data_IF_239444582406
#
_entry.id   IF_239444582406
#
_cell.length_a   1.000
_cell.length_b   1.000
_cell.length_c   1.000
_cell.angle_alpha   90.00
_cell.angle_beta   90.00
_cell.angle_gamma   90.00
#
_symmetry.space_group_name_H-M   'P 1'
#
loop_
_entity.id
_entity.type
_entity.pdbx_description
1 polymer ?
#
# COMPACT_ATOMS: atom_id res chain seq x y z
N UNK A 1 -18.68 5.95 13.25
CA UNK A 1 -18.02 5.23 12.71
C UNK A 1 -17.95 5.02 11.10
N UNK A 2 -19.15 5.33 10.63
CA UNK A 2 -18.95 5.26 8.67
C UNK A 2 -17.92 6.26 8.10
N UNK A 3 -17.87 7.61 8.82
CA UNK A 3 -16.87 8.62 8.36
C UNK A 3 -15.42 7.92 8.90
N UNK A 4 -15.53 7.29 9.50
CA UNK A 4 -13.93 6.67 10.01
C UNK A 4 -13.34 5.47 9.05
N UNK A 5 -14.20 4.67 8.78
CA UNK A 5 -14.17 3.83 7.98
C UNK A 5 -13.81 4.20 6.44
N UNK A 6 -14.49 5.24 5.95
CA UNK A 6 -14.35 6.05 4.73
C UNK A 6 -13.12 6.71 4.60
N UNK A 7 -12.86 7.39 6.19
CA UNK A 7 -11.27 7.60 6.10
C UNK A 7 -10.40 6.45 5.90
N UNK A 8 -10.18 5.10 6.43
CA UNK A 8 -10.22 4.17 6.15
C UNK A 8 -9.49 3.67 5.06
N UNK A 9 -10.88 3.79 4.84
CA UNK A 9 -10.38 2.92 3.12
C UNK A 9 -10.13 3.95 2.11
N UNK A 10 -9.86 5.00 2.29
CA UNK A 10 -9.48 6.18 1.29
C UNK A 10 -8.18 6.23 1.56
N UNK A 11 -7.78 6.06 2.70
CA UNK A 11 -6.46 6.26 3.21
C UNK A 11 -5.37 4.60 2.62
N UNK A 12 -6.32 3.66 2.97
CA UNK A 12 -5.86 2.15 2.02
C UNK A 12 -5.83 2.77 0.47
N UNK A 13 -6.32 2.83 -0.28
CA UNK A 13 -6.57 3.14 -1.89
C UNK A 13 -4.86 4.13 -1.76
N UNK A 14 -5.14 5.32 -1.42
CA UNK A 14 -3.85 5.98 -1.78
C UNK A 14 -2.32 5.15 -1.30
N UNK A 15 -2.63 4.49 -0.28
CA UNK A 15 -1.16 3.72 -0.03
C UNK A 15 -1.41 2.51 -1.23
N UNK A 16 -2.27 1.67 -1.41
CA UNK A 16 -2.28 1.11 -2.49
C UNK A 16 -1.63 1.17 -3.95
N UNK A 17 -2.31 2.86 -4.62
CA UNK A 17 -1.38 3.15 -5.72
C UNK A 17 0.09 3.63 -5.26
N UNK A 18 0.17 3.88 -4.11
CA UNK A 18 1.59 4.10 -3.85
C UNK A 18 2.78 3.14 -3.65
N UNK A 19 1.91 2.09 -3.30
CA UNK A 19 2.80 1.16 -3.19
C UNK A 19 3.01 -0.06 -4.78
N UNK A 20 2.11 -0.29 -5.70
CA UNK A 20 1.80 -0.90 -6.28
C UNK A 20 2.04 -0.08 -7.86
N UNK A 21 1.32 1.07 -8.08
CA UNK A 21 0.73 1.57 -9.35
C UNK A 21 1.83 3.27 -9.74
N UNK A 22 1.81 3.84 -8.64
CA UNK A 22 2.25 5.56 -8.71
C UNK A 22 3.16 5.93 -9.13
N UNK A 23 3.80 5.97 -9.64
CA UNK A 23 4.83 6.29 -10.57
C UNK A 23 5.51 7.38 -11.49
N UNK A 24 5.66 8.11 -10.75
CA UNK A 24 6.20 9.49 -11.40
C UNK A 24 7.38 8.92 -12.50
N UNK A 25 7.39 9.53 -13.85
CA UNK A 25 8.55 9.77 -14.70
C UNK A 25 8.34 10.92 -15.41
N UNK A 26 9.47 11.38 -15.52
CA UNK A 26 9.77 13.17 -15.74
C UNK A 26 9.16 13.07 -17.43
N UNK A 27 8.32 13.53 -17.98
CA UNK A 27 8.27 13.68 -19.24
C UNK A 27 6.96 12.60 -20.14
N UNK A 28 6.69 11.68 -18.66
CA UNK A 28 6.13 10.52 -19.60
C UNK A 28 4.67 10.74 -18.50
N UNK A 29 4.83 10.81 -17.66
CA UNK A 29 3.51 10.42 -16.45
C UNK A 29 3.41 12.02 -16.10
N UNK A 30 2.71 13.11 -17.26
CA UNK A 30 2.38 14.37 -17.08
C UNK A 30 0.84 14.18 -16.85
N UNK A 31 -0.07 13.43 -17.48
CA UNK A 31 -2.08 13.13 -17.01
C UNK A 31 -1.91 12.19 -16.08
N UNK A 32 -3.29 11.96 -16.15
CA UNK A 32 -3.86 10.65 -15.22
C UNK A 32 -3.62 9.37 -16.66
N UNK A 33 -3.83 9.56 -17.25
CA UNK A 33 -3.39 8.34 -18.34
C UNK A 33 -2.73 7.46 -18.06
N UNK A 34 -1.47 8.49 -17.92
CA UNK A 34 0.21 7.82 -18.09
C UNK A 34 0.36 7.62 -16.00
N UNK A 35 -0.01 8.77 -15.31
CA UNK A 35 -0.50 8.25 -13.68
C UNK A 35 -0.90 7.85 -13.49
N UNK A 36 -1.06 6.53 -13.27
CA UNK A 36 -1.98 5.57 -12.53
C UNK A 36 -2.49 5.62 -11.19
N UNK A 37 -3.94 5.73 -11.03
CA UNK A 37 -4.56 6.06 -9.69
C UNK A 37 -5.64 4.58 -9.77
N UNK A 38 -5.30 3.87 -8.30
CA UNK A 38 -6.36 2.94 -8.43
C UNK A 38 -7.61 3.63 -8.36
N UNK A 39 -8.27 2.64 -9.17
CA UNK A 39 -9.88 2.80 -9.48
C UNK A 39 -10.54 1.39 -8.65
N UNK A 40 -12.11 1.60 -8.67
CA UNK A 40 -12.62 1.11 -7.47
C UNK A 40 -13.03 -0.12 -8.37
N UNK A 41 -12.18 -0.74 -9.34
CA UNK A 41 -12.42 -1.80 -9.80
C UNK A 41 -10.61 -2.84 -8.94
N UNK A 42 -10.08 -1.78 -8.75
CA UNK A 42 -8.39 -2.21 -8.23
C UNK A 42 -8.48 -2.23 -6.78
N UNK A 43 -9.50 -1.72 -6.26
CA UNK A 43 -9.96 -1.68 -4.69
C UNK A 43 -9.63 -3.30 -4.54
N UNK A 44 -9.09 -4.18 -3.23
CA UNK A 44 -9.77 -5.35 -2.54
C UNK A 44 -10.89 -5.22 -1.40
N UNK A 45 -11.67 -6.08 -0.88
CA UNK A 45 -12.46 -5.91 -0.54
C UNK A 45 -11.82 -6.03 1.10
N UNK A 46 -12.52 -4.72 1.67
CA UNK A 46 -11.50 -4.67 3.28
C UNK A 46 -12.43 -4.85 4.43
N UNK A 47 -11.87 -5.44 5.53
CA UNK A 47 -12.68 -5.65 6.70
C UNK A 47 -11.82 -4.60 7.50
N UNK A 48 -12.79 -3.70 8.31
CA UNK A 48 -12.44 -2.62 9.10
C UNK A 48 -12.62 -2.60 10.54
N UNK A 49 -12.09 -3.03 11.19
CA UNK A 49 -12.33 -3.66 13.12
C UNK A 49 -11.92 -2.29 13.64
N UNK A 50 -12.71 -1.32 14.22
CA UNK A 50 -12.61 0.16 15.84
C UNK A 50 -12.23 -0.71 16.75
N UNK A 51 -10.78 0.05 17.20
CA UNK A 51 -10.79 -0.51 18.14
C UNK A 51 -10.68 0.72 19.43
N UNK A 52 -11.73 0.77 20.05
CA UNK A 52 -11.97 1.69 21.06
C UNK A 52 -10.79 2.17 22.10
N UNK A 53 -9.51 3.60 22.22
CA UNK A 53 -9.21 3.42 22.33
C UNK A 53 -8.88 5.17 22.94
N UNK A 54 -9.37 5.43 23.87
CA UNK A 54 -9.43 7.04 24.13
C UNK A 54 -8.61 7.70 24.54
N UNK A 55 -7.79 8.89 23.92
CA UNK A 55 -6.83 9.52 24.34
C UNK A 55 -7.13 10.49 25.64
N UNK A 56 -6.14 10.37 25.93
CA UNK A 56 -6.89 11.30 28.22
C UNK A 56 -6.38 12.64 27.71
N UNK A 57 -5.52 13.40 26.49
CA UNK A 57 -5.23 14.49 26.22
C UNK A 57 -5.79 14.70 25.30
N UNK A 58 -6.91 14.31 24.68
CA UNK A 58 -8.08 14.68 23.77
C UNK A 58 -9.16 15.31 24.17
N UNK A 59 -10.16 15.95 23.79
CA UNK A 59 -11.21 16.21 23.86
C UNK A 59 -12.34 15.32 23.84
N UNK A 60 -12.78 14.37 24.87
CA UNK A 60 -13.48 13.56 24.86
C UNK A 60 -13.19 11.71 24.23
N UNK A 61 -11.62 12.26 24.39
CA UNK A 61 -10.70 10.67 23.58
C UNK A 61 -10.35 11.16 22.02
N UNK A 62 -11.14 12.12 21.80
CA UNK A 62 -10.55 11.91 20.33
C UNK A 62 -9.42 12.09 20.25
N UNK A 63 -9.15 11.27 18.64
CA UNK A 63 -7.84 11.14 17.92
C UNK A 63 -8.12 11.55 16.74
N UNK A 64 -7.17 12.26 15.62
CA UNK A 64 -7.42 12.37 14.38
C UNK A 64 -7.05 10.96 13.85
N UNK A 65 -7.95 10.81 12.34
CA UNK A 65 -7.99 9.44 11.89
C UNK A 65 -7.59 9.80 9.66
N UNK A 66 -7.50 11.40 9.50
CA UNK A 66 -7.09 11.60 8.56
C UNK A 66 -5.85 10.51 8.14
N UNK A 67 -4.69 10.30 8.56
CA UNK A 67 -3.53 9.62 7.88
C UNK A 67 -3.33 8.42 8.43
N UNK A 68 -3.57 7.51 9.58
CA UNK A 68 -3.87 6.66 10.17
C UNK A 68 -4.04 5.43 9.32
N UNK A 69 -5.07 5.39 8.45
CA UNK A 69 -5.18 4.36 7.39
C UNK A 69 -4.39 4.57 5.86
N UNK A 70 -3.52 5.80 5.83
CA UNK A 70 -2.61 5.75 4.79
C UNK A 70 -0.81 5.07 5.04
N UNK A 71 -0.55 5.56 6.33
CA UNK A 71 1.06 5.49 6.92
C UNK A 71 0.99 4.03 6.29
N UNK A 72 0.88 2.83 7.09
CA UNK A 72 0.87 1.80 7.27
C UNK A 72 0.68 0.80 5.66
N UNK A 73 -0.16 1.29 5.15
CA UNK A 73 -0.58 0.44 4.04
C UNK A 73 0.58 -0.11 3.25
N UNK A 74 1.20 0.62 2.60
CA UNK A 74 2.59 0.77 1.45
C UNK A 74 3.19 -0.48 2.03
N UNK A 75 4.21 0.22 3.66
CA UNK A 75 4.69 -1.28 4.22
C UNK A 75 4.09 -2.43 4.64
N UNK A 76 2.97 -2.73 4.83
CA UNK A 76 2.01 -3.81 4.77
C UNK A 76 1.62 -4.58 3.44
N UNK A 77 1.41 -3.61 2.24
CA UNK A 77 1.62 -4.36 1.06
C UNK A 77 2.86 -5.22 0.54
N UNK A 78 4.04 -4.36 0.92
CA UNK A 78 5.18 -4.64 0.65
C UNK A 78 5.73 -6.08 1.56
N UNK A 79 5.01 -6.11 2.62
CA UNK A 79 4.91 -7.38 3.61
C UNK A 79 4.96 -8.70 2.99
N UNK A 80 3.32 -8.31 2.50
CA UNK A 80 2.26 -9.22 2.02
C UNK A 80 2.91 -9.60 0.91
N UNK A 81 3.89 -9.11 -0.14
CA UNK A 81 4.28 -9.71 -1.32
C UNK A 81 5.64 -9.96 -0.69
N UNK A 82 6.24 -9.79 0.04
CA UNK A 82 7.57 -10.60 0.29
C UNK A 82 7.30 -11.91 1.36
N UNK A 83 5.74 -12.19 2.17
CA UNK A 83 5.11 -13.22 2.47
C UNK A 83 4.63 -14.30 1.46
N UNK A 84 4.13 -13.87 0.35
CA UNK A 84 4.15 -14.48 -0.82
C UNK A 84 4.51 -14.96 -1.65
N UNK A 85 5.95 -14.09 -1.68
CA UNK A 85 6.47 -14.56 -2.84
C UNK A 85 8.23 -14.76 -2.83
N UNK A 86 8.64 -14.75 -1.49
CA UNK A 86 9.65 -14.73 -0.58
C UNK A 86 10.74 -13.81 -0.98
N UNK A 87 10.49 -12.82 -1.88
CA UNK A 87 11.41 -11.71 -2.25
C UNK A 87 11.29 -10.89 -1.75
N UNK A 88 12.16 -9.85 -1.17
CA UNK A 88 11.79 -8.34 -0.74
C UNK A 88 12.53 -7.44 -1.37
N UNK A 89 10.91 -6.41 -1.66
CA UNK A 89 10.97 -5.33 -2.62
C UNK A 89 11.23 -3.82 -2.21
N UNK A 90 12.62 -3.30 -2.72
CA UNK A 90 12.91 -1.72 -1.60
C UNK A 90 12.53 -0.99 -2.41
N UNK A 91 11.48 -0.86 -3.44
CA UNK A 91 11.53 0.12 -4.54
C UNK A 91 10.04 0.03 -4.34
N UNK A 92 9.80 1.03 -4.34
CA UNK A 92 8.04 1.97 -4.80
C UNK A 92 8.06 2.56 -5.86
N UNK A 93 6.94 2.05 -6.84
CA UNK A 93 5.62 0.96 -6.42
C UNK A 93 6.45 -0.32 -6.98
N UNK A 94 5.66 -1.33 -6.25
CA UNK A 94 6.33 -2.71 -6.62
C UNK A 94 5.16 -3.28 -7.76
N UNK A 95 5.97 -2.23 -8.81
CA UNK A 95 5.25 -2.87 -10.24
C UNK A 95 4.92 -4.30 -10.71
N UNK A 96 4.25 -4.81 -11.63
CA UNK A 96 4.33 -6.17 -11.70
C UNK A 96 5.82 -6.62 -12.19
N UNK A 97 6.27 -5.48 -13.26
CA UNK A 97 7.80 -5.65 -13.74
C UNK A 97 8.73 -6.31 -12.48
N UNK A 98 8.89 -5.04 -11.34
CA UNK A 98 9.78 -5.50 -10.60
C UNK A 98 9.27 -5.67 -9.81
N UNK A 99 8.16 -6.85 -9.73
CA UNK A 99 8.39 -8.15 -8.59
C UNK A 99 8.62 -9.37 -9.32
N UNK A 100 8.34 -9.62 -10.54
CA UNK A 100 8.98 -10.57 -11.44
C UNK A 100 10.15 -10.49 -11.47
N UNK A 101 10.82 -9.41 -12.20
CA UNK A 101 13.01 -8.94 -12.00
C UNK A 101 12.95 -9.65 -10.47
N UNK A 102 12.55 -9.58 -9.48
CA UNK A 102 13.28 -9.49 -8.03
C UNK A 102 12.81 -11.35 -7.94
N UNK A 103 12.01 -11.61 -8.18
CA UNK A 103 11.68 -13.07 -8.09
C UNK A 103 12.62 -14.48 -9.08
N UNK A 104 12.94 -13.03 -10.69
CA UNK A 104 13.88 -14.30 -11.55
C UNK A 104 15.50 -14.47 -10.36
N UNK A 105 15.09 -13.12 -9.99
CA UNK A 105 16.85 -12.51 -9.38
C UNK A 105 17.18 -13.26 -8.45
N UNK A 106 15.76 -13.83 -7.56
CA UNK A 106 15.95 -14.61 -6.24
C UNK A 106 16.37 -15.75 -7.02
N UNK A 107 15.14 -16.22 -7.91
CA UNK A 107 15.62 -17.87 -8.18
C UNK A 107 16.55 -18.11 -8.71
N UNK A 108 17.40 -17.52 -9.47
CA UNK A 108 18.94 -17.26 -10.16
C UNK A 108 19.69 -17.88 -8.99
N UNK A 109 19.72 -16.77 -7.71
CA UNK A 109 20.76 -17.11 -6.37
C UNK A 109 19.93 -17.94 -5.72
N UNK A 110 18.67 -18.35 -5.21
CA UNK A 110 18.37 -19.37 -4.64
C UNK A 110 18.56 -20.70 -4.88
N UNK A 111 18.79 -21.01 -6.08
CA UNK A 111 19.38 -22.36 -6.72
C UNK A 111 20.53 -22.68 -5.48
N UNK A 112 21.62 -21.23 -5.51
CA UNK A 112 23.17 -21.85 -4.93
C UNK A 112 23.15 -21.59 -3.25
N UNK A 113 21.84 -20.80 -3.03
CA UNK A 113 21.86 -21.07 -1.33
C UNK A 113 20.83 -21.40 -0.77
N UNK A 114 20.50 -22.71 -1.31
CA UNK A 114 19.23 -23.50 -1.08
C UNK A 114 18.44 -23.47 -0.13
#
# INVERSE_FOLDING_TARGET
PTLVEGQIQGGIAQGLGLALMEEYLPGRTENLHDYLIPTVGDMPEMEIILIEDPDPNGPQGAKGVGEPGLVPTAPAILAAIKSAAGVRIHQIPATPDRVRAAILADGAQGGVMG
#
